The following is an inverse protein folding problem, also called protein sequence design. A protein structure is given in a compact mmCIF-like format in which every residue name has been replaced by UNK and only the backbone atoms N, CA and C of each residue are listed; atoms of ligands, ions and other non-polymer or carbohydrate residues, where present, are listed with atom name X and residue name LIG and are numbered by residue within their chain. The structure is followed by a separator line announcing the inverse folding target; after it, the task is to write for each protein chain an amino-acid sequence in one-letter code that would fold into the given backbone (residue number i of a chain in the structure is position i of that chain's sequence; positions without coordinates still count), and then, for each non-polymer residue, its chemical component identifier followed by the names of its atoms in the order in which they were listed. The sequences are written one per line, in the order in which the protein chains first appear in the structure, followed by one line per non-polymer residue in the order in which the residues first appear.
data_IF_120350771534
#
_entry.id   IF_120350771534
#
_cell.length_a   1.000
_cell.length_b   1.000
_cell.length_c   1.000
_cell.angle_alpha   90.00
_cell.angle_beta   90.00
_cell.angle_gamma   90.00
#
_symmetry.space_group_name_H-M   'P 1'
#
loop_
_entity.id
_entity.type
_entity.pdbx_description
1 polymer ?
#
# COMPACT_ATOMS: atom_id res chain seq x y z
N UNK A 1 -21.10 5.95 -18.28
CA UNK A 1 -19.56 5.59 -17.85
C UNK A 1 -19.68 4.32 -16.87
N UNK A 2 -18.66 3.18 -17.66
CA UNK A 2 -18.92 2.49 -16.73
C UNK A 2 -18.19 2.38 -15.14
N UNK A 3 -18.90 2.67 -14.24
CA UNK A 3 -18.13 2.53 -12.83
C UNK A 3 -17.71 0.76 -12.53
N UNK A 4 -16.29 1.16 -12.89
CA UNK A 4 -15.32 -0.28 -12.56
C UNK A 4 -15.20 -0.19 -10.90
N UNK A 5 -16.46 -0.86 -9.97
CA UNK A 5 -15.95 -1.07 -9.40
C UNK A 5 -15.09 -1.62 -8.46
N UNK A 6 -14.16 -0.36 -7.81
CA UNK A 6 -13.04 -0.75 -7.12
C UNK A 6 -13.31 -2.46 -6.48
N UNK A 7 -12.49 -3.64 -6.56
CA UNK A 7 -12.71 -5.16 -5.78
C UNK A 7 -12.16 -5.07 -4.58
N UNK A 8 -11.26 -3.30 -4.21
CA UNK A 8 -10.50 -3.98 -3.05
C UNK A 8 -9.07 -4.05 -2.90
N UNK A 9 -9.15 -4.95 -3.93
CA UNK A 9 -7.50 -5.72 -4.63
C UNK A 9 -6.14 -4.81 -4.17
N UNK A 10 -6.33 -3.38 -4.47
CA UNK A 10 -5.14 -2.73 -4.75
C UNK A 10 -4.07 -2.80 -3.28
N UNK A 11 -5.00 -2.39 -2.02
CA UNK A 11 -4.22 -2.60 -1.02
C UNK A 11 -3.52 -4.03 -0.38
N UNK A 12 -3.42 -5.14 -1.13
CA UNK A 12 -3.38 -6.34 -1.09
C UNK A 12 -2.09 -6.54 -1.90
N UNK A 13 -2.52 -5.99 -2.81
CA UNK A 13 -1.70 -5.94 -4.12
C UNK A 13 0.17 -5.57 -3.65
N UNK A 14 -0.31 -4.19 -3.52
CA UNK A 14 0.83 -3.60 -2.51
C UNK A 14 1.84 -4.13 -1.94
N UNK A 15 0.67 -4.59 -0.74
CA UNK A 15 1.47 -5.26 0.55
C UNK A 15 2.32 -6.33 0.20
N UNK A 16 1.52 -7.20 -0.72
CA UNK A 16 1.94 -8.19 -0.94
C UNK A 16 3.64 -8.10 -1.98
N UNK A 17 3.63 -7.31 -2.90
CA UNK A 17 5.10 -6.48 -3.30
C UNK A 17 5.57 -6.24 -2.53
N UNK A 18 5.43 -5.36 -1.17
CA UNK A 18 6.48 -4.52 -0.38
C UNK A 18 7.19 -5.80 0.46
N UNK A 19 6.21 -6.93 0.50
CA UNK A 19 6.88 -8.35 1.25
C UNK A 19 7.55 -8.61 0.52
N UNK A 20 7.29 -9.20 -0.86
CA UNK A 20 8.26 -9.36 -1.46
C UNK A 20 9.89 -9.23 -1.76
N UNK A 21 10.18 -7.93 -1.92
CA UNK A 21 11.03 -6.72 -1.63
C UNK A 21 11.70 -6.80 -0.25
N UNK A 22 11.08 -7.41 1.15
CA UNK A 22 11.25 -7.48 2.11
C UNK A 22 10.93 -6.34 2.89
N UNK A 23 10.14 -5.57 2.27
CA UNK A 23 9.73 -4.05 3.16
C UNK A 23 8.29 -4.18 3.76
N UNK A 24 7.88 -3.48 3.55
CA UNK A 24 6.43 -2.99 4.30
C UNK A 24 5.71 -1.98 4.12
N UNK A 25 4.27 -1.90 4.21
CA UNK A 25 3.33 -0.94 4.11
C UNK A 25 2.82 -0.50 5.51
N UNK A 26 3.03 0.92 5.76
CA UNK A 26 2.66 1.83 6.61
C UNK A 26 1.24 2.58 6.38
N UNK A 27 0.51 2.77 7.10
CA UNK A 27 -0.87 3.79 6.68
C UNK A 27 -0.97 4.35 8.13
N UNK A 28 -1.05 6.12 7.84
CA UNK A 28 -1.34 7.29 8.86
C UNK A 28 -2.13 7.98 8.23
N UNK A 29 -3.75 7.57 9.08
CA UNK A 29 -4.70 8.01 8.41
C UNK A 29 -5.69 8.82 9.59
N UNK A 30 -6.10 10.26 9.23
CA UNK A 30 -6.61 10.83 10.16
C UNK A 30 -8.05 11.59 9.16
N UNK A 31 -9.23 11.50 10.22
CA UNK A 31 -10.48 11.77 9.36
C UNK A 31 -10.33 13.31 9.50
N UNK A 32 -10.92 14.10 8.27
CA UNK A 32 -10.97 14.94 7.66
C UNK A 32 -9.59 15.84 6.75
N UNK A 33 -8.35 14.75 7.33
CA UNK A 33 -7.38 15.41 7.32
C UNK A 33 -6.64 14.65 5.62
N UNK A 34 -7.46 13.16 5.34
CA UNK A 34 -7.35 12.65 4.64
C UNK A 34 -5.74 11.23 5.01
N UNK A 35 -5.41 10.49 4.17
CA UNK A 35 -4.32 9.54 4.61
C UNK A 35 -3.10 9.65 3.48
N UNK A 36 -2.10 8.95 4.46
CA UNK A 36 -0.77 8.92 4.18
C UNK A 36 -0.29 7.45 3.63
N UNK A 37 -0.11 6.66 2.92
CA UNK A 37 0.62 5.06 2.66
C UNK A 37 1.74 5.51 2.29
N UNK A 38 3.12 4.73 3.39
CA UNK A 38 4.14 4.80 3.23
C UNK A 38 4.74 3.43 2.59
N UNK A 39 5.77 3.09 1.59
CA UNK A 39 6.01 1.87 1.26
C UNK A 39 7.64 2.41 2.01
N UNK A 40 7.95 0.91 2.51
CA UNK A 40 9.64 1.04 3.08
C UNK A 40 10.20 -0.09 2.37
N UNK A 41 11.23 -0.17 2.15
CA UNK A 41 11.83 -1.07 1.33
C UNK A 41 13.30 -1.13 2.19
N UNK A 42 14.07 -1.75 2.12
CA UNK A 42 15.58 -1.82 2.73
C UNK A 42 16.35 -1.71 1.20
N UNK A 43 17.65 -1.00 1.50
CA UNK A 43 18.77 -0.50 0.33
C UNK A 43 19.46 -1.15 0.10
N UNK A 44 19.75 -2.32 0.69
CA UNK A 44 20.55 -3.78 0.20
C UNK A 44 19.45 -4.73 0.60
N UNK A 45 19.46 -5.84 -0.96
CA UNK A 45 19.11 -7.22 -0.14
C UNK A 45 19.50 -7.80 1.00
N UNK A 46 19.52 -9.02 1.82
CA UNK A 46 19.62 -10.04 2.22
C UNK A 46 20.55 -11.08 1.48
#
# INVERSE_FOLDING_TARGET
SRFIEGTGLGLSIVQAIAEAHNGRVELHSQLEMGSTFTIIIPLKPA
#
